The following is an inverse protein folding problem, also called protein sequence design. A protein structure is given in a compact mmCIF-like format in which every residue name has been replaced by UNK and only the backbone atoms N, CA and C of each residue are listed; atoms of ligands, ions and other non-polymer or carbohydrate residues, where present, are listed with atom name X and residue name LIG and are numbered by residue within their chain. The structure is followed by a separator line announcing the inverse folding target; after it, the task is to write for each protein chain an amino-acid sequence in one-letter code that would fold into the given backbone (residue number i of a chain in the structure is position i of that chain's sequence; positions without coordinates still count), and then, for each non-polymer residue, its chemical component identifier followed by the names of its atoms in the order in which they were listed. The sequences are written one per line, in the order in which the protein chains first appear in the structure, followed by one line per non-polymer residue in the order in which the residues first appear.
data_IF_137674684395
#
_entry.id   IF_137674684395
#
_cell.length_a   1.000
_cell.length_b   1.000
_cell.length_c   1.000
_cell.angle_alpha   90.00
_cell.angle_beta   90.00
_cell.angle_gamma   90.00
#
_symmetry.space_group_name_H-M   'P 1'
#
loop_
_entity.id
_entity.type
_entity.pdbx_description
1 polymer ?
#
# COMPACT_ATOMS: atom_id res chain seq x y z
N UNK A 1 -3.18 -23.37 -1.45
CA UNK A 1 -2.45 -22.21 -1.35
C UNK A 1 -0.96 -22.26 -2.07
N UNK A 2 -0.29 -21.70 -2.85
CA UNK A 2 1.04 -21.97 -3.34
C UNK A 2 1.88 -21.00 -1.62
N UNK A 3 2.84 -21.17 -1.85
CA UNK A 3 4.30 -21.16 -0.82
C UNK A 3 4.58 -19.64 -1.06
N UNK A 4 4.91 -18.66 -0.52
CA UNK A 4 5.21 -17.34 -0.83
C UNK A 4 6.59 -17.99 -0.89
N UNK A 5 6.69 -17.09 -2.40
CA UNK A 5 8.21 -16.95 -3.01
C UNK A 5 9.40 -16.28 -1.50
N UNK A 6 10.77 -15.93 -1.45
CA UNK A 6 11.20 -15.51 -1.13
C UNK A 6 11.53 -13.74 -0.89
N UNK A 7 10.99 -13.58 -2.15
CA UNK A 7 11.03 -12.06 -2.61
C UNK A 7 9.35 -11.62 -1.72
N UNK A 8 8.47 -12.10 -2.49
CA UNK A 8 7.37 -12.00 -1.38
C UNK A 8 7.30 -11.84 -0.20
N UNK A 9 7.68 -13.01 1.00
CA UNK A 9 7.97 -12.87 2.39
C UNK A 9 8.80 -11.87 2.42
N UNK A 10 10.08 -11.02 1.78
CA UNK A 10 10.27 -10.05 2.02
C UNK A 10 9.56 -8.61 2.17
N UNK A 11 8.54 -8.61 0.98
CA UNK A 11 7.60 -7.61 0.46
C UNK A 11 6.13 -7.72 1.47
N UNK A 12 6.21 -8.82 2.46
CA UNK A 12 5.31 -9.35 3.48
C UNK A 12 6.23 -8.14 4.68
N UNK A 13 7.04 -8.64 5.17
CA UNK A 13 7.95 -8.11 6.37
C UNK A 13 7.93 -7.00 5.84
N UNK A 14 8.52 -5.99 4.57
CA UNK A 14 8.48 -4.91 4.31
C UNK A 14 6.95 -4.07 4.75
N UNK A 15 5.94 -4.46 4.82
CA UNK A 15 4.34 -4.20 4.38
C UNK A 15 4.32 -4.15 5.84
N UNK A 16 4.61 -4.88 6.78
CA UNK A 16 4.14 -4.84 7.72
C UNK A 16 4.97 -4.28 9.10
N UNK A 17 6.31 -3.45 8.37
CA UNK A 17 7.10 -2.99 9.27
C UNK A 17 6.62 -1.90 8.54
N UNK A 18 5.42 -1.24 7.94
CA UNK A 18 4.73 0.27 7.85
C UNK A 18 3.59 0.43 8.26
N UNK A 19 2.78 -0.81 8.52
CA UNK A 19 1.51 -0.60 9.26
C UNK A 19 1.82 -1.09 11.09
N UNK A 20 3.10 -1.55 11.50
CA UNK A 20 3.26 -0.99 12.62
C UNK A 20 3.95 0.61 12.65
N UNK A 21 4.93 1.41 11.88
CA UNK A 21 5.04 2.47 12.36
C UNK A 21 3.50 3.37 12.06
N UNK A 22 2.83 3.13 10.95
CA UNK A 22 1.59 4.04 10.96
C UNK A 22 0.44 3.59 11.74
N UNK A 23 0.49 2.51 13.39
CA UNK A 23 0.12 2.52 14.10
C UNK A 23 0.63 3.13 15.41
N UNK A 24 2.17 3.22 15.52
CA UNK A 24 2.45 3.84 16.16
C UNK A 24 2.24 5.07 16.41
N UNK A 25 2.91 5.74 14.93
CA UNK A 25 2.64 7.25 14.85
C UNK A 25 0.89 7.51 15.41
N UNK A 26 -0.06 6.79 15.07
CA UNK A 26 -1.77 7.23 15.57
C UNK A 26 -1.90 6.72 17.06
N UNK A 27 -0.91 6.05 17.73
CA UNK A 27 -0.64 5.93 19.07
C UNK A 27 -0.33 7.65 19.57
N UNK A 28 0.92 7.51 19.29
CA UNK A 28 1.60 9.10 19.60
C UNK A 28 0.53 9.96 19.20
N UNK A 29 -0.44 9.82 18.65
CA UNK A 29 -1.42 11.38 18.68
C UNK A 29 -2.98 11.08 19.47
N UNK A 30 -2.60 10.13 20.34
CA UNK A 30 -3.57 10.29 21.02
C UNK A 30 -4.90 9.55 20.39
N UNK A 31 -4.59 8.40 19.27
CA UNK A 31 -5.23 7.35 19.38
C UNK A 31 -5.62 6.21 20.03
N UNK A 32 -6.53 5.93 19.91
CA UNK A 32 -7.54 4.69 20.72
C UNK A 32 -6.85 3.30 20.09
N UNK A 33 -6.22 2.67 21.27
CA UNK A 33 -5.54 1.32 21.05
C UNK A 33 -6.44 0.42 20.59
N UNK A 34 -7.74 -0.01 20.66
CA UNK A 34 -8.84 -0.65 20.20
C UNK A 34 -9.03 -0.35 19.21
N UNK A 35 -8.36 0.44 18.19
CA UNK A 35 -8.73 0.96 16.94
C UNK A 35 -8.09 1.16 16.03
N UNK A 36 -8.61 0.64 14.76
CA UNK A 36 -7.49 0.96 13.76
C UNK A 36 -7.73 2.30 13.30
N UNK A 37 -6.36 3.04 12.53
CA UNK A 37 -6.42 4.44 12.06
C UNK A 37 -7.38 3.98 10.77
N UNK A 38 -7.77 5.27 10.17
CA UNK A 38 -8.22 5.32 8.83
C UNK A 38 -7.06 4.79 7.58
N UNK A 39 -7.48 4.11 6.43
CA UNK A 39 -6.59 4.02 5.89
C UNK A 39 -6.13 5.00 4.46
N UNK A 40 -7.18 5.93 4.94
CA UNK A 40 -7.46 7.32 3.89
C UNK A 40 -5.80 8.47 4.09
N UNK A 41 -5.39 8.94 2.96
CA UNK A 41 -4.39 9.57 2.86
C UNK A 41 -4.54 11.00 3.49
N UNK A 42 -3.93 11.01 4.83
CA UNK A 42 -3.60 12.13 5.61
C UNK A 42 -4.14 11.48 7.21
N UNK A 43 -4.94 10.92 7.31
CA UNK A 43 -5.01 9.85 8.37
C UNK A 43 -4.47 8.91 8.33
N UNK A 44 -3.64 7.88 7.62
CA UNK A 44 -3.03 6.82 7.79
C UNK A 44 -1.77 6.80 8.26
N UNK A 45 -1.63 8.11 9.06
CA UNK A 45 -0.27 8.15 10.02
C UNK A 45 1.11 8.18 8.59
N UNK A 46 1.05 7.78 7.27
CA UNK A 46 2.30 8.00 6.65
C UNK A 46 2.70 8.98 6.35
N UNK A 47 4.01 9.48 6.02
CA UNK A 47 4.38 10.48 4.86
C UNK A 47 3.90 9.69 3.14
N UNK A 48 4.20 10.50 2.34
CA UNK A 48 3.78 10.14 1.15
C UNK A 48 4.67 9.29 0.65
N UNK A 49 5.97 9.43 1.07
CA UNK A 49 6.83 8.38 0.50
C UNK A 49 6.51 6.81 0.75
N UNK A 50 5.68 7.19 2.04
CA UNK A 50 5.79 5.63 2.44
C UNK A 50 4.78 5.43 2.32
N UNK A 51 3.40 6.01 2.01
CA UNK A 51 2.29 5.78 1.03
C UNK A 51 2.34 5.16 0.01
N UNK A 52 3.09 5.30 -0.88
CA UNK A 52 3.62 5.46 -2.33
C UNK A 52 4.56 3.73 -2.21
N UNK A 53 5.40 3.38 -0.82
CA UNK A 53 5.94 2.38 -1.44
C UNK A 53 4.87 1.46 -0.40
N UNK A 54 4.25 1.61 0.20
CA UNK A 54 3.18 0.74 0.76
C UNK A 54 1.82 -0.06 -0.55
N UNK A 55 1.52 1.16 -0.72
CA UNK A 55 0.63 1.33 -2.35
C UNK A 55 1.27 -0.14 -3.51
N UNK A 56 2.83 0.29 -3.50
CA UNK A 56 3.83 -0.74 -4.47
C UNK A 56 3.40 -2.31 -4.18
N UNK A 57 3.98 -2.23 -2.60
CA UNK A 57 4.17 -3.73 -2.15
C UNK A 57 2.56 -4.17 -1.94
N UNK A 58 1.36 -3.41 -2.25
CA UNK A 58 0.26 -4.05 -2.04
C UNK A 58 -0.08 -4.74 -3.28
N UNK A 59 0.40 -3.85 -4.44
CA UNK A 59 0.38 -4.24 -5.73
C UNK A 59 0.66 -5.50 -5.76
N UNK A 60 1.75 -5.77 -5.48
CA UNK A 60 2.75 -6.25 -5.97
C UNK A 60 2.77 -7.83 -5.27
N UNK A 61 2.05 -8.26 -4.06
CA UNK A 61 1.87 -9.02 -3.38
C UNK A 61 0.40 -9.36 -3.93
N UNK A 62 -1.02 -8.79 -4.39
CA UNK A 62 -1.76 -8.62 -5.19
C UNK A 62 -1.86 -9.43 -6.80
N UNK A 63 -0.52 -9.55 -7.11
CA UNK A 63 0.12 -10.13 -8.34
C UNK A 63 -1.04 -8.59 -9.43
N UNK A 64 -0.83 -7.56 -9.26
CA UNK A 64 -0.96 -6.98 -9.86
C UNK A 64 -0.02 -6.00 -10.82
N UNK A 65 0.04 -6.53 -12.25
CA UNK A 65 0.80 -5.99 -13.09
C UNK A 65 0.08 -4.74 -13.69
N UNK A 66 1.24 -3.88 -14.02
CA UNK A 66 1.37 -3.05 -14.99
C UNK A 66 1.80 -3.03 -16.10
N UNK A 67 1.18 -3.03 -17.26
CA UNK A 67 2.00 -3.20 -18.59
C UNK A 67 1.80 -1.70 -19.65
N UNK A 68 2.61 -0.88 -19.67
CA UNK A 68 2.56 0.31 -20.36
C UNK A 68 1.14 0.89 -19.15
N UNK A 69 0.32 1.68 -20.18
CA UNK A 69 -0.54 2.38 -19.83
C UNK A 69 -1.84 1.22 -19.08
N UNK A 70 -1.88 -0.28 -18.65
CA UNK A 70 -2.86 -1.02 -18.41
C UNK A 70 -2.45 -1.96 -17.49
N UNK A 71 -3.21 -1.58 -16.37
CA UNK A 71 -3.28 -2.49 -15.01
C UNK A 71 -4.01 -4.12 -15.37
N UNK A 72 -3.20 -5.10 -15.07
CA UNK A 72 -4.03 -6.54 -14.89
C UNK A 72 -4.00 -7.44 -14.02
N UNK A 73 -5.38 -7.90 -13.47
CA UNK A 73 -5.60 -8.46 -12.04
C UNK A 73 -6.72 -9.31 -12.35
N UNK A 74 -6.23 -10.83 -12.19
CA UNK A 74 -7.43 -12.04 -11.87
C UNK A 74 -8.01 -12.07 -13.78
N UNK A 75 -7.08 -11.53 -14.58
CA UNK A 75 -7.42 -11.98 -15.97
C UNK A 75 -8.43 -10.60 -16.59
N UNK A 76 -8.56 -9.84 -15.64
CA UNK A 76 -9.14 -8.18 -15.84
C UNK A 76 -7.93 -7.28 -16.06
N UNK A 77 -8.41 -6.24 -16.45
CA UNK A 77 -7.87 -5.59 -17.22
C UNK A 77 -8.43 -4.18 -16.98
N UNK A 78 -7.78 -3.01 -16.96
CA UNK A 78 -8.25 -1.79 -17.09
C UNK A 78 -6.93 -0.44 -17.38
N UNK A 79 -7.45 0.29 -17.94
CA UNK A 79 -6.57 1.59 -18.73
C UNK A 79 -6.32 2.53 -17.25
N UNK A 80 -4.99 2.55 -17.14
CA UNK A 80 -4.51 4.19 -16.42
C UNK A 80 -3.90 4.96 -16.99
N UNK A 81 -4.77 5.96 -16.89
CA UNK A 81 -4.30 7.13 -17.15
C UNK A 81 -2.80 7.21 -16.76
N UNK A 82 -1.95 7.83 -17.18
CA UNK A 82 -0.13 8.08 -16.89
C UNK A 82 -0.54 8.75 -15.39
N UNK A 83 0.48 8.13 -14.70
CA UNK A 83 0.71 8.32 -13.13
C UNK A 83 1.30 10.12 -12.87
N UNK A 84 1.07 11.12 -13.70
CA UNK A 84 1.00 12.22 -13.76
C UNK A 84 0.08 13.05 -13.35
N UNK A 85 -0.06 13.50 -11.86
CA UNK A 85 -1.14 14.48 -11.45
C UNK A 85 -2.13 14.01 -10.86
N UNK A 86 -1.98 13.23 -9.36
CA UNK A 86 -2.95 13.15 -8.69
C UNK A 86 -2.97 15.08 -7.68
N UNK A 87 -3.92 15.56 -8.70
CA UNK A 87 -3.57 17.00 -7.88
C UNK A 87 -5.39 16.81 -6.75
N UNK A 88 -4.79 17.66 -6.14
CA UNK A 88 -6.08 17.83 -4.88
C UNK A 88 -7.02 18.74 -5.61
N UNK A 89 -8.48 18.21 -5.06
CA UNK A 89 -9.33 19.31 -5.61
C UNK A 89 -9.91 19.87 -4.58
#
# INVERSE_FOLDING_TARGET
MREPTDLERQQYARLRELLDVSHQRYLEAGGDPDKTHSGLPGHDYLSDAERVEMVTLMRQLAGIRILGEQAHYQGRSWQIQSPSEIQPL
#
